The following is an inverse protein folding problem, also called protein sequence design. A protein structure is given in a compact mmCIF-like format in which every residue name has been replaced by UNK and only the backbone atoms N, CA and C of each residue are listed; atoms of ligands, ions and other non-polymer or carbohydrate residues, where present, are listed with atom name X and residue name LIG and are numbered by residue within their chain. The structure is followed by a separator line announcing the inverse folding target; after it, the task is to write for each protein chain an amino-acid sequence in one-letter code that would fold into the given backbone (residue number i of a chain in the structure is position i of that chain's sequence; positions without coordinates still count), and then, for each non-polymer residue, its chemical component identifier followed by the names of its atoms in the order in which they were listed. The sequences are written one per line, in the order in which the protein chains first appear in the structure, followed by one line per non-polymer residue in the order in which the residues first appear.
data_IF_837591071405
#
_entry.id   IF_837591071405
#
_cell.length_a   1.000
_cell.length_b   1.000
_cell.length_c   1.000
_cell.angle_alpha   90.00
_cell.angle_beta   90.00
_cell.angle_gamma   90.00
#
_symmetry.space_group_name_H-M   'P 1'
#
loop_
_entity.id
_entity.type
_entity.pdbx_description
1 polymer ?
#
# COMPACT_ATOMS: atom_id res chain seq x y z
N UNK A 1 9.79 1.12 14.71
CA UNK A 1 10.12 2.47 13.59
C UNK A 1 8.89 3.53 13.61
N UNK A 2 8.96 4.90 13.80
CA UNK A 2 7.85 6.10 13.95
C UNK A 2 7.27 6.62 12.68
N UNK A 3 6.33 6.34 12.76
CA UNK A 3 5.64 6.89 11.26
C UNK A 3 4.82 8.45 11.94
N UNK A 4 4.74 9.88 10.85
CA UNK A 4 4.10 10.77 11.13
C UNK A 4 2.95 10.50 10.22
N UNK A 5 1.40 10.79 10.59
CA UNK A 5 0.42 10.43 10.04
C UNK A 5 0.30 11.78 9.28
N UNK A 6 0.34 12.21 7.93
CA UNK A 6 0.42 13.71 7.52
C UNK A 6 -0.84 13.97 6.29
N UNK A 7 -1.84 12.67 5.94
CA UNK A 7 -2.71 12.84 4.93
C UNK A 7 -3.57 11.68 4.92
N UNK A 8 -4.97 12.24 5.10
CA UNK A 8 -5.83 10.63 4.60
C UNK A 8 -6.31 11.01 3.14
N UNK A 9 -6.79 10.04 2.82
CA UNK A 9 -7.29 9.97 1.08
C UNK A 9 -7.89 8.84 0.69
N UNK A 10 -8.62 8.89 -0.29
CA UNK A 10 -9.32 7.56 -1.02
C UNK A 10 -8.79 7.78 -2.47
N UNK A 11 -9.14 6.37 -2.96
CA UNK A 11 -8.65 5.39 -4.24
C UNK A 11 -9.57 4.88 -5.03
N UNK A 12 -10.12 4.69 -6.13
CA UNK A 12 -10.75 4.00 -6.73
C UNK A 12 -9.99 2.63 -6.71
N UNK A 13 -11.04 1.48 -6.74
CA UNK A 13 -10.20 0.03 -6.89
C UNK A 13 -10.26 -0.29 -8.50
N UNK A 14 -9.14 -0.91 -9.02
CA UNK A 14 -8.70 -0.92 -10.09
C UNK A 14 -9.84 -2.31 -10.74
N UNK A 15 -10.25 -2.88 -10.12
CA UNK A 15 -11.30 -3.85 -10.23
C UNK A 15 -12.65 -3.82 -9.47
N UNK A 16 -13.92 -4.29 -9.67
CA UNK A 16 -15.27 -4.30 -8.80
C UNK A 16 -15.44 -2.45 -8.78
N UNK A 17 -16.20 -2.39 -7.61
CA UNK A 17 -17.08 -1.49 -7.41
C UNK A 17 -16.31 -1.08 -5.87
N UNK A 18 -16.11 0.69 -5.61
CA UNK A 18 -15.91 0.87 -4.06
C UNK A 18 -14.33 1.56 -4.52
N UNK A 19 -14.25 2.21 -3.15
CA UNK A 19 -13.27 3.34 -2.63
C UNK A 19 -12.29 2.42 -1.60
N UNK A 20 -11.09 2.50 -1.53
CA UNK A 20 -10.03 2.28 -1.07
C UNK A 20 -9.54 3.63 0.15
N UNK A 21 -9.70 3.44 1.20
CA UNK A 21 -9.51 4.78 2.10
C UNK A 21 -7.70 4.42 2.40
N UNK A 22 -7.03 5.40 2.24
CA UNK A 22 -5.83 4.70 2.90
C UNK A 22 -5.16 6.20 3.72
N UNK A 23 -3.69 6.20 4.68
CA UNK A 23 -3.21 7.03 5.17
C UNK A 23 -2.22 7.29 4.30
N UNK A 24 -1.67 8.27 4.31
CA UNK A 24 -0.02 8.95 3.46
C UNK A 24 0.93 8.73 5.06
N UNK A 25 2.11 8.10 5.31
CA UNK A 25 2.72 8.62 6.12
C UNK A 25 4.30 8.35 5.99
N UNK A 26 5.07 9.02 6.91
CA UNK A 26 6.35 9.35 6.85
C UNK A 26 6.92 9.49 8.08
N UNK A 27 8.11 8.00 7.71
CA UNK A 27 9.32 8.16 8.46
C UNK A 27 10.13 8.75 9.27
N UNK A 28 10.40 8.55 9.53
CA UNK A 28 12.26 9.35 10.41
C UNK A 28 13.05 9.95 9.33
N UNK A 29 13.20 9.19 7.98
CA UNK A 29 14.27 9.59 7.45
C UNK A 29 13.30 10.01 6.07
N UNK A 30 12.26 10.26 5.97
CA UNK A 30 11.33 11.23 4.97
C UNK A 30 11.03 9.82 4.08
N UNK A 31 10.65 8.81 3.87
CA UNK A 31 10.31 7.89 3.18
C UNK A 31 9.07 7.78 3.58
N UNK A 32 8.24 7.77 2.23
CA UNK A 32 6.79 7.51 2.42
C UNK A 32 5.90 6.30 2.20
N UNK A 33 5.21 6.06 2.88
CA UNK A 33 4.32 5.02 3.09
C UNK A 33 3.20 5.12 2.69
N UNK A 34 2.43 3.84 2.33
CA UNK A 34 0.80 3.60 2.19
C UNK A 34 0.54 2.89 3.51
N UNK A 35 -0.96 3.46 4.28
CA UNK A 35 -1.56 2.47 5.09
C UNK A 35 -2.96 2.34 4.75
N UNK A 36 -3.37 0.92 4.17
CA UNK A 36 -4.93 0.48 3.78
C UNK A 36 -5.99 0.89 4.95
N UNK A 37 -6.57 1.95 5.30
CA UNK A 37 -7.49 1.98 6.55
C UNK A 37 -9.17 1.61 6.46
N UNK A 38 -9.20 1.06 5.04
CA UNK A 38 -10.79 1.41 4.66
C UNK A 38 -10.86 0.44 3.28
N UNK A 39 -12.20 -0.17 2.97
CA UNK A 39 -12.71 -0.15 1.92
C UNK A 39 -14.42 -0.62 2.22
N UNK A 40 -14.78 0.50 0.64
CA UNK A 40 -16.09 1.18 0.77
C UNK A 40 -17.06 -0.26 0.61
N UNK A 41 -16.36 -1.05 -0.13
CA UNK A 41 -17.45 -2.56 -0.58
C UNK A 41 -16.96 -4.01 0.13
N UNK A 42 -16.69 -3.75 1.25
CA UNK A 42 -15.63 -4.86 1.85
C UNK A 42 -14.70 -5.33 0.75
N UNK A 43 -14.03 -6.63 1.63
CA UNK A 43 -12.73 -6.94 1.00
C UNK A 43 -11.69 -7.43 2.41
N UNK A 44 -10.80 -8.25 2.41
CA UNK A 44 -9.82 -7.82 3.71
C UNK A 44 -8.69 -7.10 3.03
N UNK A 45 -7.51 -6.67 3.86
CA UNK A 45 -6.66 -6.06 3.53
C UNK A 45 -5.65 -6.30 4.67
N UNK A 46 -4.27 -5.61 5.18
CA UNK A 46 -3.21 -5.63 5.85
C UNK A 46 -3.50 -4.29 6.57
N UNK A 47 -4.54 -4.07 7.65
CA UNK A 47 -4.92 -2.43 8.22
C UNK A 47 -3.95 -1.83 9.05
N UNK A 48 -3.04 -3.12 9.29
CA UNK A 48 -2.35 -2.39 10.62
C UNK A 48 -0.61 -2.63 9.83
N UNK A 49 -0.96 -2.76 9.00
CA UNK A 49 0.75 -2.67 7.61
C UNK A 49 1.29 -1.16 7.06
N UNK A 50 1.92 -1.18 7.07
CA UNK A 50 2.65 0.57 6.22
C UNK A 50 3.27 -0.16 5.03
N UNK A 51 3.11 -0.03 4.24
CA UNK A 51 3.86 -0.53 2.48
C UNK A 51 4.62 0.87 1.94
N UNK A 52 6.19 0.52 1.90
CA UNK A 52 7.09 1.42 1.63
C UNK A 52 6.12 1.78 -0.16
N UNK A 53 6.28 2.90 -0.81
CA UNK A 53 5.84 3.53 -1.90
C UNK A 53 6.66 3.11 -2.65
N UNK A 54 8.52 3.57 -2.34
CA UNK A 54 9.53 2.92 -3.32
C UNK A 54 9.69 1.24 -3.36
N UNK A 55 9.45 1.24 -2.09
CA UNK A 55 9.92 -0.45 -3.00
C UNK A 55 8.82 -0.84 -3.53
N UNK A 56 7.38 -0.39 -3.39
CA UNK A 56 5.88 -1.26 -3.83
C UNK A 56 6.26 -0.94 -5.09
N UNK A 57 6.64 0.10 -6.07
CA UNK A 57 6.94 0.77 -7.27
C UNK A 57 8.01 -0.33 -7.98
N UNK A 58 9.11 -0.82 -7.31
CA UNK A 58 10.52 -1.52 -7.68
C UNK A 58 9.90 -3.20 -7.87
N UNK A 59 8.85 -3.32 -6.55
CA UNK A 59 8.66 -4.80 -6.35
C UNK A 59 7.57 -4.96 -8.11
N UNK A 60 6.44 -4.05 -8.20
CA UNK A 60 6.03 -4.30 -9.63
C UNK A 60 6.44 -3.73 -10.84
N UNK A 61 7.85 -2.87 -10.82
CA UNK A 61 8.46 -3.14 -11.91
C UNK A 61 9.69 -4.34 -12.27
N UNK A 62 9.81 -5.13 -11.21
CA UNK A 62 10.53 -6.22 -11.48
C UNK A 62 10.22 -7.18 -12.07
N UNK A 63 10.35 -8.54 -12.39
CA UNK A 63 9.48 -9.48 -13.31
C UNK A 63 9.32 -10.40 -12.45
N UNK A 64 8.96 -10.31 -10.74
CA UNK A 64 8.64 -11.27 -9.83
C UNK A 64 7.48 -11.96 -10.47
N UNK A 65 7.31 -12.90 -9.24
CA UNK A 65 6.20 -13.90 -9.62
C UNK A 65 4.58 -12.88 -9.30
N UNK A 66 4.00 -13.11 -10.11
CA UNK A 66 2.78 -12.68 -9.75
C UNK A 66 2.13 -13.00 -8.80
N UNK A 67 2.18 -14.06 -8.34
CA UNK A 67 1.99 -14.74 -6.56
C UNK A 67 2.14 -13.88 -5.55
N UNK A 68 3.69 -13.82 -5.56
CA UNK A 68 4.77 -12.83 -4.82
C UNK A 68 3.28 -11.80 -4.29
N UNK A 69 3.58 -11.58 -2.24
CA UNK A 69 2.87 -10.54 -2.40
C UNK A 69 3.70 -9.61 -1.21
N UNK A 70 3.73 -8.38 -1.40
CA UNK A 70 4.38 -7.01 -0.89
C UNK A 70 4.77 -7.03 0.24
N UNK A 71 5.91 -6.81 0.46
CA UNK A 71 6.39 -6.46 2.75
C UNK A 71 5.95 -5.57 3.03
N UNK A 72 5.95 -4.87 3.91
CA UNK A 72 5.18 -3.92 4.94
C UNK A 72 5.89 -3.69 5.98
N UNK A 73 6.06 -3.09 7.04
CA UNK A 73 6.08 -2.82 8.29
C UNK A 73 4.44 -2.78 8.92
N UNK A 74 5.10 -3.69 10.03
CA UNK A 74 3.62 -3.38 10.80
C UNK A 74 3.45 -2.18 12.21
N UNK A 75 2.82 -1.65 11.86
CA UNK A 75 2.71 -0.10 12.71
C UNK A 75 2.96 -0.60 14.54
N UNK A 76 2.86 -1.30 14.82
CA UNK A 76 2.65 -1.21 16.08
C UNK A 76 4.14 -1.54 16.72
N UNK A 77 4.96 -2.34 16.24
CA UNK A 77 6.34 -2.72 16.52
C UNK A 77 7.15 -2.65 15.82
N UNK A 78 6.92 -2.14 14.06
CA UNK A 78 8.05 -1.67 13.57
C UNK A 78 8.73 -2.98 12.41
N UNK A 79 8.32 -4.17 13.07
CA UNK A 79 8.94 -5.55 11.64
C UNK A 79 7.98 -5.53 10.97
N UNK A 80 9.27 -5.70 9.74
CA UNK A 80 8.87 -6.02 8.36
C UNK A 80 8.29 -7.59 7.97
N UNK A 81 7.41 -7.46 7.44
CA UNK A 81 6.45 -8.74 6.82
C UNK A 81 5.84 -8.63 5.93
N UNK A 82 5.49 -10.24 5.46
CA UNK A 82 5.11 -9.99 4.27
C UNK A 82 3.72 -9.43 3.93
N UNK A 83 2.50 -9.22 3.36
CA UNK A 83 1.20 -8.56 3.54
C UNK A 83 0.38 -10.63 3.76
N UNK A 84 -0.28 -10.10 4.64
CA UNK A 84 -1.17 -11.34 4.85
C UNK A 84 -2.23 -11.16 4.27
N UNK A 85 -2.34 -10.93 3.21
CA UNK A 85 -3.79 -10.24 2.48
C UNK A 85 -3.07 -10.43 0.62
N UNK A 86 -3.98 -11.11 0.30
CA UNK A 86 -3.94 -10.99 -1.23
C UNK A 86 -4.71 -9.79 -1.88
N UNK A 87 -5.00 -9.27 -1.64
CA UNK A 87 -5.96 -7.91 -2.18
C UNK A 87 -5.15 -6.83 -2.17
N UNK A 88 -3.67 -6.39 -1.05
CA UNK A 88 -2.98 -5.49 -1.07
C UNK A 88 -2.26 -5.10 -2.01
N UNK A 89 -1.74 -5.91 -2.92
CA UNK A 89 -0.83 -5.88 -4.19
C UNK A 89 -1.77 -5.02 -4.74
N UNK A 90 -3.19 -5.46 -5.26
CA UNK A 90 -4.04 -4.75 -6.06
C UNK A 90 -4.58 -3.33 -5.51
N UNK A 91 -4.95 -3.43 -4.24
CA UNK A 91 -5.28 -2.11 -3.43
C UNK A 91 -3.93 -1.05 -3.53
N UNK A 92 -2.71 -1.38 -3.44
CA UNK A 92 -1.58 -0.68 -3.33
C UNK A 92 -1.62 -0.08 -4.37
N UNK A 93 -1.40 -1.00 -5.57
CA UNK A 93 -1.36 -0.94 -7.16
C UNK A 93 -2.66 0.46 -7.25
N UNK A 94 -3.55 0.40 -6.57
CA UNK A 94 -4.48 1.30 -6.86
C UNK A 94 -4.23 2.50 -6.51
N UNK A 95 -3.46 2.75 -5.08
CA UNK A 95 -3.29 3.71 -4.37
C UNK A 95 -2.03 4.69 -5.31
N UNK A 96 -1.37 3.75 -5.17
CA UNK A 96 -0.02 4.54 -5.95
C UNK A 96 -0.17 4.94 -7.35
N UNK A 97 -1.12 4.40 -8.37
CA UNK A 97 -1.37 4.88 -9.54
C UNK A 97 -1.94 6.03 -9.62
N UNK A 98 -2.89 6.42 -8.38
CA UNK A 98 -3.40 7.33 -8.25
C UNK A 98 -2.55 8.58 -7.42
N UNK A 99 -1.82 8.29 -7.06
CA UNK A 99 -0.66 9.17 -6.33
C UNK A 99 0.45 9.41 -7.62
N UNK A 100 1.07 8.54 -7.89
CA UNK A 100 1.86 8.77 -8.46
C UNK A 100 1.43 8.17 -10.29
N UNK A 101 0.96 9.07 -11.28
CA UNK A 101 0.44 7.95 -12.25
C UNK A 101 1.68 7.89 -13.36
N UNK A 102 1.95 6.67 -14.16
CA UNK A 102 2.93 6.43 -14.82
C UNK A 102 3.82 5.75 -14.14
N UNK A 103 4.03 6.03 -13.00
CA UNK A 103 5.30 5.31 -12.28
C UNK A 103 4.82 3.64 -12.23
N UNK A 104 4.17 2.85 -12.37
CA UNK A 104 3.91 1.80 -12.47
C UNK A 104 3.87 1.59 -13.70
N UNK A 105 5.02 0.25 -14.22
CA UNK A 105 4.96 -0.12 -15.32
C UNK A 105 4.02 -1.29 -15.90
N UNK A 106 2.87 -0.60 -16.91
CA UNK A 106 1.61 -1.13 -17.29
C UNK A 106 1.68 -2.86 -17.53
#
# INVERSE_FOLDING_TARGET
MKFTGIWQGKAQKLRGNGELEYRLLVDEGGQLYVQITGNSEGGTFSGDMAFSVAEFINFVGSNRDPEEKPKGIVIENGDEKESENENDKGFLKAIVNQLLPGMLSK
#
